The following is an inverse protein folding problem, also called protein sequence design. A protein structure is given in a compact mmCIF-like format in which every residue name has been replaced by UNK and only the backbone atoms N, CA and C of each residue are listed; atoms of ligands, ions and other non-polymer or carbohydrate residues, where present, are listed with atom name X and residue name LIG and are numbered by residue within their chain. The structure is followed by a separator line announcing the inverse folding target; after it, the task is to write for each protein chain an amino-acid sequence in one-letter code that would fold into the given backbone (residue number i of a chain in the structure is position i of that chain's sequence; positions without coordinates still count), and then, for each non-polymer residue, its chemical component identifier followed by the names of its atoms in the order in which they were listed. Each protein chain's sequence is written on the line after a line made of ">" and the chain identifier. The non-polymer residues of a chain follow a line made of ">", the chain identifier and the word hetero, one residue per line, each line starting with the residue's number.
data_IF_098834711329
#
_entry.id   IF_098834711329
#
_cell.length_a   1.000
_cell.length_b   1.000
_cell.length_c   1.000
_cell.angle_alpha   90.00
_cell.angle_beta   90.00
_cell.angle_gamma   90.00
#
_symmetry.space_group_name_H-M   'P 1'
#
loop_
_entity.id
_entity.type
_entity.pdbx_description
1 polymer ?
#
# COMPACT_ATOMS: atom_id res chain seq x y z
N UNK A 1 69.97 30.88 -16.54
CA UNK A 1 69.46 31.40 -17.57
C UNK A 1 68.91 30.63 -18.57
N UNK A 2 67.76 30.53 -19.00
CA UNK A 2 66.47 31.37 -18.70
C UNK A 2 65.74 31.21 -19.93
N UNK A 3 63.88 30.90 -19.94
CA UNK A 3 63.18 30.94 -20.98
C UNK A 3 62.69 30.40 -21.77
N UNK A 4 61.92 29.90 -22.99
CA UNK A 4 60.42 29.76 -23.04
C UNK A 4 60.10 29.10 -23.13
N UNK A 5 58.67 28.66 -22.51
CA UNK A 5 58.00 27.27 -22.80
C UNK A 5 56.70 28.44 -23.58
N UNK A 6 55.37 28.09 -24.86
CA UNK A 6 54.96 29.23 -25.27
C UNK A 6 53.89 27.73 -25.59
N UNK A 7 53.14 27.57 -25.27
CA UNK A 7 51.89 26.17 -25.52
C UNK A 7 51.24 26.98 -26.94
N UNK A 8 50.99 26.25 -27.71
CA UNK A 8 50.35 26.41 -28.97
C UNK A 8 48.60 26.18 -28.41
N UNK A 9 47.78 27.30 -28.76
CA UNK A 9 46.30 26.93 -27.55
C UNK A 9 45.81 25.51 -28.08
N UNK A 10 44.83 24.73 -27.12
CA UNK A 10 44.31 24.01 -27.30
C UNK A 10 42.87 23.76 -28.09
N UNK A 11 42.84 23.34 -29.26
CA UNK A 11 41.58 24.12 -30.19
C UNK A 11 40.68 22.94 -29.92
N UNK A 12 39.37 23.24 -29.22
CA UNK A 12 38.15 22.94 -30.00
C UNK A 12 38.09 21.10 -29.43
N UNK A 13 37.42 20.42 -27.92
CA UNK A 13 37.23 19.47 -27.57
C UNK A 13 35.43 19.21 -28.78
N UNK A 14 35.17 18.59 -30.02
CA UNK A 14 34.32 18.30 -30.68
C UNK A 14 33.38 17.40 -29.77
N UNK A 15 32.45 17.88 -29.52
CA UNK A 15 31.47 17.12 -28.85
C UNK A 15 30.30 16.55 -29.98
N UNK A 16 30.77 14.80 -30.32
CA UNK A 16 29.96 14.60 -31.67
C UNK A 16 28.72 13.41 -30.80
N UNK A 17 27.56 13.96 -30.16
CA UNK A 17 26.62 13.12 -29.45
C UNK A 17 25.42 12.57 -30.73
N UNK A 18 26.30 11.42 -31.53
CA UNK A 18 25.54 10.86 -32.83
C UNK A 18 24.15 10.67 -31.61
N UNK A 19 22.90 10.96 -32.61
CA UNK A 19 21.51 10.78 -32.91
C UNK A 19 21.76 9.74 -33.12
N UNK A 20 21.59 8.26 -32.12
CA UNK A 20 21.08 7.31 -32.71
C UNK A 20 19.38 7.16 -32.53
N UNK A 21 18.65 7.53 -33.37
CA UNK A 21 17.20 7.34 -34.14
C UNK A 21 16.78 5.76 -34.15
N UNK A 22 16.79 5.33 -32.77
CA UNK A 22 16.12 4.00 -32.59
C UNK A 22 14.81 3.79 -32.07
N UNK A 23 13.46 4.63 -32.82
CA UNK A 23 12.28 4.39 -32.89
C UNK A 23 11.73 3.18 -32.65
N UNK A 24 11.98 2.36 -31.45
CA UNK A 24 11.07 1.21 -31.23
C UNK A 24 10.18 1.57 -30.28
N UNK A 25 8.89 2.36 -30.45
CA UNK A 25 8.00 2.67 -30.24
C UNK A 25 6.88 1.47 -29.46
N UNK A 26 7.87 1.37 -27.76
CA UNK A 26 6.58 1.13 -26.93
C UNK A 26 7.21 1.67 -25.12
N UNK A 27 6.85 3.31 -25.69
CA UNK A 27 6.67 4.09 -24.09
C UNK A 27 5.06 4.32 -24.34
N UNK A 28 4.04 2.98 -23.82
CA UNK A 28 3.08 3.10 -22.93
C UNK A 28 3.36 3.90 -21.17
N UNK A 29 3.97 4.82 -21.58
CA UNK A 29 4.23 6.14 -20.45
C UNK A 29 2.79 6.54 -19.91
N UNK A 30 1.66 5.71 -19.27
CA UNK A 30 0.44 6.18 -18.86
C UNK A 30 -0.18 5.89 -17.86
N UNK A 31 -0.12 5.92 -16.62
CA UNK A 31 -0.93 5.45 -15.67
C UNK A 31 -0.39 5.83 -14.33
N UNK A 32 0.75 6.51 -13.77
CA UNK A 32 1.82 6.62 -12.41
C UNK A 32 0.89 7.43 -11.45
N UNK A 33 -0.22 8.27 -11.95
CA UNK A 33 -0.78 9.36 -11.67
C UNK A 33 -2.10 8.90 -10.88
N UNK A 34 -2.79 7.89 -11.55
CA UNK A 34 -3.72 7.20 -11.59
C UNK A 34 -3.78 6.11 -10.61
N UNK A 35 -2.86 5.44 -10.70
CA UNK A 35 -2.35 4.06 -9.95
C UNK A 35 -1.77 4.73 -8.73
N UNK A 36 -1.25 5.33 -8.64
CA UNK A 36 -0.69 6.75 -7.51
C UNK A 36 -1.73 6.77 -6.21
N UNK A 37 -3.16 7.84 -7.25
CA UNK A 37 -4.22 8.22 -6.50
C UNK A 37 -4.87 7.38 -5.83
N UNK A 38 -5.38 5.56 -6.64
CA UNK A 38 -5.85 4.34 -6.06
C UNK A 38 -5.22 3.99 -5.55
N UNK A 39 -4.02 3.74 -5.36
CA UNK A 39 -3.43 3.34 -4.47
C UNK A 39 -3.11 3.26 -2.91
N UNK A 40 -3.16 4.85 -2.88
CA UNK A 40 -3.53 5.73 -1.61
C UNK A 40 -4.75 5.81 -0.92
N UNK A 41 -5.60 5.47 -1.83
CA UNK A 41 -7.48 5.31 -1.38
C UNK A 41 -7.40 4.31 -0.56
N UNK A 42 -7.02 3.34 -1.42
CA UNK A 42 -7.04 1.57 -1.00
C UNK A 42 -6.31 1.33 0.71
N UNK A 43 -5.37 2.72 0.63
CA UNK A 43 -4.70 2.19 2.30
C UNK A 43 -5.81 3.05 3.56
N UNK A 44 -6.17 4.10 2.94
CA UNK A 44 -7.17 4.93 3.43
C UNK A 44 -8.32 4.16 3.45
N UNK A 45 -8.54 3.00 2.73
CA UNK A 45 -9.97 2.58 3.37
C UNK A 45 -9.78 1.20 3.97
N UNK A 46 -8.18 0.71 3.94
CA UNK A 46 -8.07 -0.41 4.65
C UNK A 46 -8.18 0.41 6.50
N UNK A 47 -7.84 1.22 6.74
CA UNK A 47 -7.56 1.99 8.09
C UNK A 47 -8.82 1.87 8.53
N UNK A 48 -9.82 2.25 7.46
CA UNK A 48 -11.11 2.54 7.73
C UNK A 48 -11.89 1.02 8.50
N UNK A 49 -11.95 0.43 7.70
CA UNK A 49 -12.18 -1.28 7.65
C UNK A 49 -11.61 -1.99 8.98
N UNK A 50 -10.48 -1.26 9.24
CA UNK A 50 -10.04 -1.94 10.46
C UNK A 50 -10.78 -1.49 11.43
N UNK A 51 -10.83 -0.02 11.56
CA UNK A 51 -11.44 0.97 12.33
C UNK A 51 -12.81 0.58 12.39
N UNK A 52 -13.69 0.14 11.71
CA UNK A 52 -15.23 -0.39 11.75
C UNK A 52 -14.73 -2.17 12.28
N UNK A 53 -14.30 -2.48 12.02
CA UNK A 53 -14.09 -4.13 12.25
C UNK A 53 -13.87 -3.82 13.84
N UNK A 54 -12.49 -3.50 14.12
CA UNK A 54 -12.66 -3.18 15.95
C UNK A 54 -13.49 -2.44 16.76
N UNK A 55 -14.51 -1.72 15.96
CA UNK A 55 -15.87 -1.26 16.78
C UNK A 55 -16.92 -2.35 17.07
N UNK A 56 -17.02 -3.28 16.26
CA UNK A 56 -17.58 -4.43 16.49
C UNK A 56 -16.98 -5.92 17.18
N UNK A 57 -15.66 -6.36 16.81
CA UNK A 57 -15.06 -7.43 16.75
C UNK A 57 -13.96 -7.04 18.17
N UNK A 58 -14.41 -7.44 19.32
CA UNK A 58 -13.19 -7.49 20.58
C UNK A 58 -11.53 -8.56 20.51
N UNK A 59 -11.24 -8.26 21.45
CA UNK A 59 -10.27 -9.56 21.59
C UNK A 59 -8.85 -9.49 20.12
N UNK A 60 -8.77 -8.54 19.49
CA UNK A 60 -8.26 -8.69 17.84
C UNK A 60 -6.73 -8.03 18.79
N UNK A 61 -5.87 -8.78 18.14
CA UNK A 61 -4.47 -8.95 18.40
C UNK A 61 -3.41 -7.49 17.36
N UNK A 62 -4.10 -8.49 15.94
CA UNK A 62 -3.41 -8.52 14.76
C UNK A 62 -4.16 -8.15 13.42
N UNK A 63 -4.24 -7.28 12.32
CA UNK A 63 -5.15 -7.17 11.58
C UNK A 63 -3.72 -7.05 10.40
N UNK A 64 -3.90 -8.19 9.50
CA UNK A 64 -2.91 -8.40 8.44
C UNK A 64 -2.92 -8.30 7.11
N UNK A 65 -3.70 -6.85 6.37
CA UNK A 65 -4.24 -6.99 5.03
C UNK A 65 -3.54 -7.68 3.73
N UNK A 66 -4.10 -8.67 3.39
CA UNK A 66 -3.18 -9.71 2.36
C UNK A 66 -3.46 -9.00 0.94
N UNK A 67 -4.27 -7.97 0.58
CA UNK A 67 -4.56 -7.06 -0.87
C UNK A 67 -4.70 -5.75 -0.38
N UNK A 68 -4.98 -5.32 -2.04
CA UNK A 68 -4.85 -3.98 -1.88
C UNK A 68 -6.24 -3.35 -1.57
N UNK A 69 -7.08 -4.38 -1.76
CA UNK A 69 -8.80 -4.15 -1.85
C UNK A 69 -9.75 -3.67 -3.09
N UNK A 70 -10.35 -3.47 -3.25
CA UNK A 70 -11.39 -3.25 -4.37
C UNK A 70 -12.47 -3.20 -4.41
N UNK A 71 -13.21 -2.54 -5.84
CA UNK A 71 -14.63 -3.00 -5.54
C UNK A 71 -14.84 -4.04 -6.93
N UNK A 72 -15.45 -5.41 -5.94
CA UNK A 72 -15.37 -6.48 -7.01
C UNK A 72 -16.56 -6.61 -8.36
N UNK A 73 -17.30 -5.26 -8.51
CA UNK A 73 -18.04 -4.82 -9.60
C UNK A 73 -19.06 -3.78 -9.70
N UNK A 74 -19.83 -3.51 -10.45
CA UNK A 74 -20.82 -2.42 -10.59
C UNK A 74 -21.54 -2.79 -9.31
N UNK A 75 -22.07 -1.90 -8.50
CA UNK A 75 -22.93 -1.28 -7.55
C UNK A 75 -22.49 -1.88 -6.01
N UNK A 76 -21.54 -2.67 -6.33
CA UNK A 76 -20.62 -3.35 -5.29
C UNK A 76 -20.29 -2.65 -3.99
N UNK A 77 -20.17 -2.59 -2.97
CA UNK A 77 -19.17 -2.05 -1.90
C UNK A 77 -17.51 -2.11 -2.15
N UNK A 78 -16.84 -1.65 -1.66
CA UNK A 78 -15.82 -1.58 -1.64
C UNK A 78 -15.13 -2.57 -0.42
N UNK A 79 -13.95 -3.69 -0.68
CA UNK A 79 -13.91 -4.75 0.31
C UNK A 79 -12.24 -5.37 -0.27
N UNK A 80 -11.81 -5.41 0.87
CA UNK A 80 -10.60 -6.44 1.21
C UNK A 80 -10.35 -7.54 1.85
N UNK A 81 -9.13 -8.42 1.54
CA UNK A 81 -8.91 -9.96 2.01
C UNK A 81 -7.85 -8.92 3.53
N UNK A 82 -8.05 -9.50 4.42
CA UNK A 82 -7.42 -9.85 5.82
C UNK A 82 -6.96 -11.28 6.67
N UNK A 83 -6.09 -11.39 7.39
CA UNK A 83 -6.09 -12.10 8.19
C UNK A 83 -5.80 -11.15 9.93
N UNK A 84 -7.13 -11.66 10.28
CA UNK A 84 -7.22 -10.87 11.71
C UNK A 84 -6.46 -12.10 12.61
N UNK A 85 -5.66 -11.78 13.93
CA UNK A 85 -5.21 -12.39 15.16
C UNK A 85 -5.87 -12.07 16.42
N UNK A 86 -6.68 -13.44 17.15
CA UNK A 86 -7.13 -13.71 17.88
C UNK A 86 -6.88 -14.22 19.10
N UNK A 87 -6.26 -14.31 20.02
CA UNK A 87 -5.94 -15.38 21.14
C UNK A 87 -4.52 -16.34 20.25
N UNK A 88 -3.94 -15.54 19.67
CA UNK A 88 -2.61 -16.54 18.87
C UNK A 88 -3.56 -16.79 17.55
N UNK A 89 -4.49 -16.95 17.32
CA UNK A 89 -5.35 -17.62 16.19
C UNK A 89 -5.67 -16.80 15.02
N UNK A 90 -5.12 -17.32 13.82
CA UNK A 90 -5.31 -16.52 12.59
C UNK A 90 -6.73 -16.84 11.79
N UNK A 91 -7.78 -15.83 11.85
CA UNK A 91 -9.15 -15.86 10.95
C UNK A 91 -8.75 -15.20 9.61
N UNK A 92 -9.32 -15.74 8.78
CA UNK A 92 -9.54 -14.97 7.48
C UNK A 92 -10.53 -14.06 6.97
N UNK A 93 -10.44 -13.20 6.92
CA UNK A 93 -11.82 -12.10 6.64
C UNK A 93 -12.07 -11.10 5.79
N UNK A 94 -12.85 -10.92 4.77
CA UNK A 94 -13.23 -9.89 4.25
C UNK A 94 -13.59 -8.98 4.78
N UNK A 95 -13.18 -7.58 5.00
CA UNK A 95 -13.74 -6.40 5.46
C UNK A 95 -14.20 -5.02 4.56
N UNK A 96 -14.94 -4.62 5.16
CA UNK A 96 -15.64 -3.68 4.64
C UNK A 96 -14.89 -2.28 5.49
N UNK A 97 -15.37 -1.06 4.75
CA UNK A 97 -15.44 0.42 5.20
C UNK A 97 -16.73 0.92 6.38
N UNK A 98 -17.47 -0.03 6.76
CA UNK A 98 -18.99 -0.11 7.03
C UNK A 98 -19.42 -1.41 7.93
N UNK A 99 -20.00 -0.54 9.13
CA UNK A 99 -19.50 -1.18 10.26
C UNK A 99 -20.53 -1.94 10.22
N UNK A 100 -22.14 -1.67 9.32
CA UNK A 100 -23.35 -2.52 9.65
C UNK A 100 -22.91 -3.45 8.61
N UNK A 101 -22.37 -3.90 7.81
CA UNK A 101 -21.96 -4.99 6.72
C UNK A 101 -21.55 -6.33 7.30
N UNK A 102 -22.20 -7.42 7.43
CA UNK A 102 -21.87 -8.50 7.51
C UNK A 102 -20.20 -8.95 6.47
N UNK A 103 -19.57 -8.96 7.77
CA UNK A 103 -18.47 -9.79 7.63
C UNK A 103 -18.46 -11.39 7.14
N UNK A 104 -17.50 -11.75 6.08
CA UNK A 104 -17.57 -12.85 5.96
C UNK A 104 -15.85 -13.64 5.90
N UNK A 105 -16.03 -14.45 6.64
CA UNK A 105 -14.75 -15.72 6.79
C UNK A 105 -15.02 -16.37 7.76
N UNK A 106 -14.01 -16.74 8.11
CA UNK A 106 -14.06 -17.92 8.94
C UNK A 106 -14.55 -17.82 10.59
N UNK A 107 -15.32 -18.79 10.82
CA UNK A 107 -16.26 -18.49 12.60
C UNK A 107 -15.00 -18.05 13.99
N UNK A 108 -15.54 -16.54 14.18
CA UNK A 108 -14.92 -15.79 14.75
C UNK A 108 -15.31 -16.08 16.27
N UNK A 109 -14.33 -16.35 17.53
CA UNK A 109 -15.00 -16.36 18.90
C UNK A 109 -15.41 -15.12 19.20
N UNK A 110 -16.43 -15.68 19.74
CA UNK A 110 -17.63 -14.39 20.43
C UNK A 110 -16.57 -14.05 22.00
N UNK A 111 -16.22 -12.87 22.10
CA UNK A 111 -15.92 -12.32 23.08
C UNK A 111 -16.65 -11.75 23.80
N UNK A 112 -16.91 -12.09 25.44
CA UNK A 112 -17.40 -11.15 26.47
C UNK A 112 -16.42 -10.23 26.73
N UNK A 113 -16.89 -8.88 26.21
CA UNK A 113 -15.89 -8.00 26.08
C UNK A 113 -15.19 -7.83 27.19
N UNK A 114 -13.75 -7.73 26.99
CA UNK A 114 -12.05 -7.83 27.33
C UNK A 114 -12.74 -6.73 27.74
N UNK A 115 -11.91 -6.45 29.09
CA UNK A 115 -11.40 -5.17 29.98
C UNK A 115 -9.99 -4.55 29.28
N UNK A 116 -9.26 -4.43 28.55
CA UNK A 116 -8.56 -3.17 28.73
C UNK A 116 -8.09 -3.40 26.80
N UNK A 117 -8.28 -1.83 26.59
CA UNK A 117 -8.16 -1.55 25.33
C UNK A 117 -6.57 -2.05 24.68
N UNK A 118 -6.22 -2.95 24.55
CA UNK A 118 -4.72 -3.04 23.91
C UNK A 118 -4.39 -2.74 22.34
N UNK A 119 -3.53 -1.86 22.42
CA UNK A 119 -3.31 -1.43 20.67
C UNK A 119 -3.35 -3.04 19.79
N UNK A 120 -3.89 -2.27 19.01
CA UNK A 120 -4.31 -3.53 17.61
C UNK A 120 -2.73 -2.93 16.80
N UNK A 121 -1.99 -4.35 16.41
CA UNK A 121 -1.24 -4.11 15.32
C UNK A 121 -1.90 -3.83 14.00
N UNK A 122 -2.29 -3.24 12.91
CA UNK A 122 -2.55 -2.99 11.71
C UNK A 122 -1.25 -2.90 10.88
N UNK A 123 -1.00 -3.91 9.90
CA UNK A 123 -0.55 -4.31 8.57
C UNK A 123 -0.90 -4.56 7.49
N UNK A 124 -0.81 -2.97 6.69
CA UNK A 124 -1.21 -2.39 5.49
C UNK A 124 -0.74 -3.61 3.82
N UNK A 125 -1.08 -3.61 3.25
CA UNK A 125 -0.69 -4.34 2.36
C UNK A 125 0.04 -3.68 1.20
N UNK A 126 0.94 -2.43 1.60
CA UNK A 126 1.71 -1.46 1.30
C UNK A 126 3.25 -2.11 2.19
N UNK A 127 2.91 -3.31 3.15
CA UNK A 127 4.00 -3.76 4.24
C UNK A 127 4.19 -2.37 5.24
N UNK A 128 3.64 -1.48 5.33
CA UNK A 128 3.09 -0.38 6.39
C UNK A 128 2.77 -0.95 7.80
N UNK A 129 3.12 -0.36 8.77
CA UNK A 129 2.12 -0.66 10.08
C UNK A 129 1.86 0.41 10.50
N UNK A 130 0.49 0.59 11.37
CA UNK A 130 -0.23 1.28 12.50
C UNK A 130 -0.41 0.71 13.51
N UNK A 131 -0.63 1.29 14.85
CA UNK A 131 -1.16 0.24 16.14
C UNK A 131 -2.54 1.59 16.39
N UNK A 132 -3.57 1.07 16.10
CA UNK A 132 -4.94 1.27 16.66
C UNK A 132 -5.37 1.21 18.25
N UNK A 133 -6.40 1.86 18.87
CA UNK A 133 -6.65 1.90 20.09
C UNK A 133 -8.13 2.28 20.05
#
# INVERSE_FOLDING_TARGET
>A
MGATMDKRLASVAGVVLAVILGTTACFGEGNSVGQHSTSQSNLNNQKKAAIAFLGVQDGVEEIRFTDAGNVPGLGASWSVNAVVTIDSKEYSEILKTDEDSPYIGDPMPSFSASPSPRPVKVVFSDGTTEYLK
#
